data_IF_524495500848
#
_entry.id   IF_524495500848
#
_cell.length_a   1.000
_cell.length_b   1.000
_cell.length_c   1.000
_cell.angle_alpha   90.00
_cell.angle_beta   90.00
_cell.angle_gamma   90.00
#
_symmetry.space_group_name_H-M   'P 1'
#
loop_
_entity.id
_entity.type
_entity.pdbx_description
1 polymer ?
#
# COMPACT_ATOMS: atom_id res chain seq x y z
N UNK A 1 -1.31 -26.06 -8.00
CA UNK A 1 -1.42 -26.23 -6.52
C UNK A 1 -0.33 -24.59 -6.15
N UNK A 2 0.62 -24.18 -6.60
CA UNK A 2 1.35 -22.79 -6.47
C UNK A 2 0.41 -21.44 -6.99
N UNK A 3 -0.31 -21.82 -7.97
CA UNK A 3 -0.79 -20.96 -8.16
C UNK A 3 -2.07 -20.58 -8.05
N UNK A 4 -2.90 -21.63 -7.00
CA UNK A 4 -4.07 -21.08 -6.02
C UNK A 4 -3.34 -20.70 -4.67
N UNK A 5 -2.25 -20.50 -4.20
CA UNK A 5 -1.70 -20.38 -3.41
C UNK A 5 -0.89 -18.56 -3.27
N UNK A 6 -0.83 -17.75 -4.65
CA UNK A 6 -0.85 -16.95 -4.72
C UNK A 6 -2.16 -16.04 -5.12
N UNK A 7 -3.03 -16.63 -5.68
CA UNK A 7 -4.44 -16.20 -5.82
C UNK A 7 -5.00 -16.09 -4.46
N UNK A 8 -4.65 -16.78 -3.45
CA UNK A 8 -5.02 -16.72 -1.76
C UNK A 8 -4.17 -16.18 -1.10
N UNK A 9 -3.40 -15.70 -1.13
CA UNK A 9 -1.92 -14.82 -0.69
C UNK A 9 -2.52 -13.44 -1.40
N UNK A 10 -2.52 -12.93 -2.24
CA UNK A 10 -3.22 -11.59 -3.19
C UNK A 10 -4.85 -11.14 -2.59
N UNK A 11 -5.44 -12.55 -1.96
CA UNK A 11 -6.71 -12.10 -1.80
C UNK A 11 -6.99 -11.57 -0.17
N UNK A 12 -5.61 -12.63 0.48
CA UNK A 12 -5.77 -12.07 2.13
C UNK A 12 -4.83 -10.89 2.31
N UNK A 13 -3.77 -10.32 1.30
CA UNK A 13 -3.42 -9.01 0.95
C UNK A 13 -4.39 -7.86 0.99
N UNK A 14 -4.95 -8.20 -0.32
CA UNK A 14 -6.03 -7.68 -0.76
C UNK A 14 -7.34 -7.10 0.70
N UNK A 15 -7.69 -8.09 1.44
CA UNK A 15 -8.78 -8.17 2.59
C UNK A 15 -8.20 -7.26 3.56
N UNK A 16 -6.66 -7.89 3.82
CA UNK A 16 -5.81 -6.57 4.57
C UNK A 16 -5.92 -5.60 4.48
N UNK A 17 -5.58 -4.95 3.32
CA UNK A 17 -5.65 -3.69 3.20
C UNK A 17 -6.81 -2.91 3.28
N UNK A 18 -7.81 -3.39 2.86
CA UNK A 18 -9.47 -2.81 3.25
C UNK A 18 -9.35 -2.45 4.76
N UNK A 19 -8.85 -3.64 5.82
CA UNK A 19 -8.82 -3.12 7.19
C UNK A 19 -8.08 -2.44 7.68
N UNK A 20 -6.69 -2.57 7.34
CA UNK A 20 -5.45 -1.97 7.88
C UNK A 20 -4.92 -0.44 7.78
N UNK A 21 -6.31 0.16 7.83
CA UNK A 21 -6.30 1.34 7.65
C UNK A 21 -7.55 2.12 8.68
N UNK A 22 -7.74 2.40 9.42
CA UNK A 22 -9.06 3.36 9.61
C UNK A 22 -8.23 5.00 9.74
N UNK A 23 -7.23 5.38 9.89
CA UNK A 23 -7.05 6.56 10.15
C UNK A 23 -5.74 6.84 9.22
N UNK A 24 -5.94 8.11 8.32
CA UNK A 24 -4.88 8.45 7.15
C UNK A 24 -3.61 8.59 6.92
N UNK A 25 -2.88 8.37 8.57
CA UNK A 25 -1.78 8.14 9.01
C UNK A 25 -1.03 6.56 8.41
N UNK A 26 -2.32 5.52 8.66
CA UNK A 26 -1.79 4.31 9.00
C UNK A 26 -1.96 3.92 7.24
N UNK A 27 -2.66 4.57 6.24
CA UNK A 27 -2.84 4.46 5.26
C UNK A 27 -1.13 5.33 4.33
N UNK A 28 -1.30 5.87 4.63
CA UNK A 28 0.32 6.51 4.24
C UNK A 28 1.39 5.95 5.40
N UNK A 29 1.26 5.45 5.90
CA UNK A 29 2.36 4.37 6.48
C UNK A 29 2.73 2.81 5.90
N UNK A 30 1.41 2.76 5.71
CA UNK A 30 1.57 1.22 4.61
C UNK A 30 1.50 1.67 3.23
N UNK A 31 1.13 2.93 2.35
CA UNK A 31 1.55 2.81 1.43
C UNK A 31 3.44 3.26 0.69
N UNK A 32 3.78 3.63 2.21
CA UNK A 32 5.04 4.17 2.33
C UNK A 32 6.22 2.57 2.60
N UNK A 33 5.30 1.97 3.08
CA UNK A 33 6.50 0.79 3.02
C UNK A 33 6.80 0.12 2.04
N UNK A 34 5.24 -0.45 1.23
CA UNK A 34 5.65 -1.19 -0.05
C UNK A 34 5.81 -0.41 -1.44
N UNK A 35 5.61 1.19 -1.45
CA UNK A 35 6.20 1.90 -2.02
C UNK A 35 7.93 2.30 -1.95
N UNK A 36 8.19 1.87 -0.51
CA UNK A 36 10.20 1.76 -0.45
C UNK A 36 10.48 0.76 -1.05
N UNK A 37 10.22 -0.35 -0.51
CA UNK A 37 10.13 -2.07 -0.93
C UNK A 37 10.16 -1.66 -2.39
N UNK A 38 9.47 -1.62 -3.29
CA UNK A 38 9.29 -1.54 -4.76
C UNK A 38 10.35 -0.62 -5.27
N UNK A 39 10.12 0.37 -4.98
CA UNK A 39 10.89 1.48 -5.09
C UNK A 39 12.68 0.90 -5.13
N UNK A 40 12.73 0.40 -3.89
CA UNK A 40 14.20 0.12 -3.61
C UNK A 40 14.45 -1.35 -4.42
N UNK A 41 13.77 -2.21 -4.87
CA UNK A 41 14.08 -3.33 -5.61
C UNK A 41 13.97 -3.19 -6.74
N UNK A 42 13.11 -2.40 -7.61
CA UNK A 42 13.11 -1.62 -9.10
C UNK A 42 14.41 -1.08 -9.31
N UNK A 43 14.95 0.04 -8.31
CA UNK A 43 16.52 1.06 -8.04
C UNK A 43 17.09 -0.53 -8.31
N UNK A 44 17.55 -1.48 -7.55
CA UNK A 44 18.23 -2.60 -7.56
C UNK A 44 18.41 -3.46 -8.82
N UNK A 45 17.15 -3.56 -9.50
CA UNK A 45 17.61 -4.34 -10.87
C UNK A 45 17.81 -3.19 -11.66
N UNK A 46 17.93 -2.16 -11.83
CA UNK A 46 18.14 -0.88 -12.94
C UNK A 46 19.53 -0.91 -12.75
N UNK A 47 20.05 -1.15 -12.03
CA UNK A 47 21.81 -0.61 -11.19
C UNK A 47 21.59 0.80 -10.33
N UNK A 48 20.72 1.32 -10.13
CA UNK A 48 20.33 2.67 -9.75
C UNK A 48 20.61 2.73 -7.74
N UNK A 49 20.49 3.91 -7.51
CA UNK A 49 20.79 3.90 -5.97
C UNK A 49 19.80 3.19 -5.22
N UNK A 50 19.32 2.28 -4.71
CA UNK A 50 18.45 1.55 -3.83
C UNK A 50 17.81 2.39 -2.92
N UNK A 51 18.86 3.22 -1.90
CA UNK A 51 18.53 4.27 -1.02
C UNK A 51 17.56 5.63 -1.47
N UNK A 52 17.98 5.86 -2.87
CA UNK A 52 17.16 6.96 -3.37
C UNK A 52 15.09 6.51 -3.93
N UNK A 53 15.84 4.71 -4.42
CA UNK A 53 14.80 4.38 -4.86
C UNK A 53 13.58 4.19 -4.20
N UNK A 54 14.15 3.85 -2.56
CA UNK A 54 13.33 3.48 -1.17
C UNK A 54 13.00 5.01 -1.07
N UNK A 55 13.24 5.65 -1.07
CA UNK A 55 13.00 7.05 -0.51
C UNK A 55 11.62 8.21 -1.42
N UNK A 56 12.31 7.41 -2.49
CA UNK A 56 11.57 8.22 -3.82
C UNK A 56 9.82 7.15 -3.79
N UNK A 57 10.16 5.81 -3.46
CA UNK A 57 9.09 4.83 -3.52
C UNK A 57 7.97 5.47 -2.64
N UNK A 58 8.53 5.03 -1.49
CA UNK A 58 7.93 5.38 -0.09
C UNK A 58 7.54 6.60 0.48
N UNK A 59 7.86 7.97 -0.45
CA UNK A 59 7.60 9.22 -0.35
C UNK A 59 6.04 9.22 -1.40
N UNK A 60 6.28 8.23 -2.37
CA UNK A 60 4.92 8.29 -3.36
C UNK A 60 4.42 7.86 -2.75
N UNK A 61 4.82 6.22 -2.65
CA UNK A 61 3.49 5.49 -1.49
C UNK A 61 2.67 6.18 -0.27
N UNK A 62 3.27 6.99 0.35
CA UNK A 62 3.22 7.97 1.39
C UNK A 62 2.02 8.80 0.96
N UNK A 63 2.54 9.72 0.03
CA UNK A 63 1.52 10.30 -0.61
C UNK A 63 0.43 9.83 -1.01
N UNK A 64 0.42 8.77 -1.62
CA UNK A 64 -0.85 8.57 -2.40
C UNK A 64 -1.34 7.49 -1.72
N UNK A 65 -1.23 7.05 -0.07
CA UNK A 65 -2.16 6.44 0.69
C UNK A 65 -2.40 7.58 1.33
N UNK A 66 -1.62 8.98 1.99
CA UNK A 66 -2.53 10.12 2.46
C UNK A 66 -3.53 10.59 1.52
N UNK A 67 -3.45 10.48 0.15
CA UNK A 67 -3.86 11.29 -0.77
C UNK A 67 -5.56 10.27 -0.70
N UNK A 68 -5.57 8.93 -0.96
CA UNK A 68 -6.17 8.17 -0.79
C UNK A 68 -7.22 8.28 0.13
N UNK A 69 -7.88 9.32 0.27
CA UNK A 69 -9.51 9.92 1.02
C UNK A 69 -10.18 8.81 1.20
N UNK A 70 -10.21 8.63 3.02
CA UNK A 70 -11.73 7.65 3.28
C UNK A 70 -12.53 8.36 3.06
N UNK A 71 -12.82 9.58 3.01
CA UNK A 71 -13.93 10.60 3.03
C UNK A 71 -15.02 10.16 1.33
N UNK A 72 -14.83 8.81 0.69
CA UNK A 72 -15.83 7.86 -0.26
C UNK A 72 -16.52 7.04 0.70
N UNK A 73 -16.40 6.85 2.08
CA UNK A 73 -17.13 5.88 2.90
C UNK A 73 -18.29 7.06 4.18
N UNK A 74 -18.64 7.01 3.73
CA UNK A 74 -19.77 7.62 4.84
C UNK A 74 -20.68 6.32 5.43
N UNK A 75 -19.58 5.09 5.76
CA UNK A 75 -20.65 4.56 6.90
C UNK A 75 -21.40 4.43 7.93
N UNK A 76 -21.97 5.86 7.86
CA UNK A 76 -22.73 6.12 9.24
C UNK A 76 -24.52 6.53 8.54
N UNK A 77 -24.88 5.95 7.47
CA UNK A 77 -26.62 5.72 7.76
C UNK A 77 -27.48 4.33 7.02
N UNK A 78 -27.22 3.60 7.34
CA UNK A 78 -28.70 2.74 7.34
C UNK A 78 -28.71 2.00 9.06
N UNK A 79 -29.46 2.19 9.75
CA UNK A 79 -31.33 2.33 9.80
C UNK A 79 -31.79 1.70 8.56
N UNK A 80 -31.79 0.19 9.29
CA UNK A 80 -33.00 -0.47 9.15
C UNK A 80 -32.41 -1.77 9.82
#
# INVERSE_FOLDING_TARGET
MRMLSIGLLSGVLALGLAGCGTTTGERALSGAGLGAAAGAGTAAMTGGSVTRGAVIGGGLGAAAGAATTRDDIDLGRRRR
#
